data_IF_637939652526
#
_entry.id   IF_637939652526
#
_cell.length_a   1.000
_cell.length_b   1.000
_cell.length_c   1.000
_cell.angle_alpha   90.00
_cell.angle_beta   90.00
_cell.angle_gamma   90.00
#
_symmetry.space_group_name_H-M   'P 1'
#
loop_
_entity.id
_entity.type
_entity.pdbx_description
1 polymer ?
#
# COMPACT_ATOMS: atom_id res chain seq x y z
N UNK A 1 -7.47 8.50 -18.10
CA UNK A 1 -6.50 7.69 -18.60
C UNK A 1 -5.38 7.95 -16.88
N UNK A 2 -6.05 6.70 -16.14
CA UNK A 2 -5.32 6.85 -14.81
C UNK A 2 -5.16 4.98 -14.51
N UNK A 3 -5.65 4.57 -15.57
CA UNK A 3 -5.03 2.98 -15.55
C UNK A 3 -4.44 2.13 -15.58
N UNK A 4 -3.41 2.42 -16.34
CA UNK A 4 -2.11 2.00 -16.96
C UNK A 4 -1.26 1.80 -15.34
N UNK A 5 -0.82 2.07 -14.91
CA UNK A 5 0.12 1.99 -13.81
C UNK A 5 -0.48 0.99 -12.74
N UNK A 6 -1.45 0.52 -12.53
CA UNK A 6 -2.67 -0.45 -11.44
C UNK A 6 -2.87 -1.57 -11.96
N UNK A 7 -2.81 -2.14 -13.81
CA UNK A 7 -3.17 -3.26 -14.02
C UNK A 7 -2.31 -4.36 -14.34
N UNK A 8 -0.61 -4.21 -14.70
CA UNK A 8 0.13 -5.55 -14.77
C UNK A 8 1.46 -5.22 -14.16
N UNK A 9 1.70 -3.78 -14.76
CA UNK A 9 3.08 -3.19 -13.69
C UNK A 9 3.14 -3.12 -12.48
N UNK A 10 1.79 -3.01 -11.67
CA UNK A 10 2.11 -2.79 -10.16
C UNK A 10 2.94 -4.26 -9.27
N UNK A 11 2.45 -5.05 -9.79
CA UNK A 11 2.55 -6.34 -9.23
C UNK A 11 4.12 -6.39 -9.50
N UNK A 12 4.45 -6.50 -10.47
CA UNK A 12 6.29 -6.02 -10.56
C UNK A 12 7.24 -4.87 -10.42
N UNK A 13 6.27 -4.12 -9.93
CA UNK A 13 6.70 -2.61 -9.19
C UNK A 13 6.96 -3.05 -8.17
N UNK A 14 6.12 -3.21 -7.37
CA UNK A 14 5.50 -3.67 -6.15
C UNK A 14 6.87 -4.60 -5.39
N UNK A 15 6.92 -5.93 -6.20
CA UNK A 15 7.63 -6.85 -6.03
C UNK A 15 9.26 -6.36 -6.24
N UNK A 16 9.34 -5.59 -7.32
CA UNK A 16 11.11 -5.05 -7.24
C UNK A 16 11.27 -3.70 -5.71
N UNK A 17 10.19 -3.55 -5.11
CA UNK A 17 10.48 -2.89 -4.11
C UNK A 17 10.52 -3.16 -2.49
N UNK A 18 9.50 -4.69 -3.05
CA UNK A 18 9.32 -4.98 -1.62
C UNK A 18 10.27 -5.69 -1.00
N UNK A 19 10.91 -6.52 -1.65
CA UNK A 19 12.31 -7.07 -1.25
C UNK A 19 13.43 -6.50 -0.62
N UNK A 20 13.92 -5.50 -1.64
CA UNK A 20 14.75 -4.20 -0.62
C UNK A 20 13.98 -3.36 0.31
N UNK A 21 13.27 -3.30 0.29
CA UNK A 21 12.91 -2.38 1.60
C UNK A 21 12.53 -3.56 2.64
N UNK A 22 11.55 -4.58 2.97
CA UNK A 22 12.01 -5.58 3.88
C UNK A 22 13.52 -6.19 4.29
N UNK A 23 14.40 -6.32 3.39
CA UNK A 23 15.78 -6.14 4.24
C UNK A 23 16.69 -5.00 4.67
N UNK A 24 15.88 -3.86 4.12
CA UNK A 24 16.25 -2.68 4.67
C UNK A 24 15.76 -2.22 6.05
N UNK A 25 14.45 -2.67 6.07
CA UNK A 25 13.75 -2.98 7.62
C UNK A 25 14.69 -3.99 8.12
N UNK A 26 14.65 -4.98 8.11
CA UNK A 26 15.68 -6.06 9.12
C UNK A 26 16.56 -6.09 9.08
N UNK A 27 17.75 -5.27 8.25
CA UNK A 27 18.95 -5.35 8.20
C UNK A 27 19.51 -4.38 8.34
N UNK A 28 19.30 -2.95 8.60
CA UNK A 28 19.50 -1.21 8.52
C UNK A 28 18.68 -0.86 10.18
N UNK A 29 17.61 -0.82 10.06
CA UNK A 29 16.72 -0.66 10.91
C UNK A 29 16.38 -1.47 12.01
N UNK A 30 17.15 -2.98 11.96
CA UNK A 30 16.63 -3.68 13.06
C UNK A 30 15.44 -4.21 13.07
N UNK A 31 14.46 -3.35 11.94
CA UNK A 31 12.45 -3.84 12.26
C UNK A 31 12.53 -5.26 11.95
N UNK A 32 12.16 -5.91 12.33
CA UNK A 32 11.33 -7.71 11.90
C UNK A 32 9.74 -7.28 11.80
N UNK A 33 9.21 -7.36 10.95
CA UNK A 33 7.80 -7.30 10.36
C UNK A 33 7.50 -8.89 10.66
N UNK A 34 6.03 -9.19 11.44
CA UNK A 34 6.22 -10.40 10.95
C UNK A 34 4.27 -10.19 11.36
N UNK A 35 3.46 -11.01 10.65
CA UNK A 35 2.28 -11.17 10.46
C UNK A 35 1.69 -12.01 11.15
N UNK A 36 0.69 -11.63 12.78
CA UNK A 36 0.17 -12.20 13.58
C UNK A 36 -1.46 -12.28 13.08
N UNK A 37 -1.73 -13.95 12.85
CA UNK A 37 -2.74 -14.07 12.27
C UNK A 37 -2.96 -14.03 11.23
N UNK A 38 -2.01 -14.31 10.68
CA UNK A 38 -1.88 -15.02 9.30
C UNK A 38 -3.28 -15.93 8.77
N UNK A 39 -3.46 -16.93 9.64
CA UNK A 39 -4.10 -18.04 9.95
C UNK A 39 -5.58 -17.27 9.24
N UNK A 40 -6.07 -16.48 9.17
CA UNK A 40 -7.31 -15.32 9.16
C UNK A 40 -7.27 -14.79 7.87
N UNK A 41 -6.12 -14.53 6.88
CA UNK A 41 -6.11 -14.17 5.51
C UNK A 41 -6.44 -15.32 4.88
N UNK A 42 -7.26 -15.02 3.63
CA UNK A 42 -8.12 -15.78 2.85
C UNK A 42 -6.58 -16.04 1.60
N UNK A 43 -7.19 -16.96 0.79
CA UNK A 43 -6.32 -16.47 -0.37
C UNK A 43 -6.78 -16.32 -1.34
N UNK A 44 -8.13 -14.84 -1.54
CA UNK A 44 -8.33 -14.76 -2.43
C UNK A 44 -7.98 -13.33 -2.18
N UNK A 45 -9.28 -12.58 -3.29
CA UNK A 45 -9.00 -11.00 -3.17
C UNK A 45 -9.35 -10.36 -1.10
N UNK A 46 -8.82 -9.96 -0.76
CA UNK A 46 -8.78 -9.31 0.69
C UNK A 46 -8.93 -7.88 0.32
N UNK A 47 -10.27 -7.27 1.36
CA UNK A 47 -9.70 -5.82 1.67
C UNK A 47 -9.25 -6.08 3.37
N UNK A 48 -8.19 -5.68 3.56
CA UNK A 48 -7.54 -5.06 4.41
C UNK A 48 -7.48 -3.70 5.31
N UNK A 49 -8.38 -3.89 6.37
CA UNK A 49 -8.17 -2.43 6.73
C UNK A 49 -7.19 -2.31 8.19
N UNK A 50 -6.33 -1.15 7.90
CA UNK A 50 -5.05 -1.08 8.68
C UNK A 50 -5.65 -0.29 10.00
N UNK A 51 -5.45 -0.08 11.33
CA UNK A 51 -6.19 0.83 12.03
C UNK A 51 -5.62 0.16 13.44
N UNK A 52 -4.87 1.09 14.44
CA UNK A 52 -5.22 2.54 14.50
C UNK A 52 -3.59 3.00 13.40
N UNK A 53 -3.66 3.92 12.56
CA UNK A 53 -2.56 5.03 12.18
C UNK A 53 -1.72 5.35 13.00
N UNK A 54 -0.81 4.80 13.45
CA UNK A 54 0.04 5.24 14.30
C UNK A 54 1.57 6.00 13.59
N UNK A 55 1.88 5.95 12.31
CA UNK A 55 3.06 7.06 12.21
C UNK A 55 2.83 7.39 10.33
N UNK A 56 3.38 8.09 9.92
CA UNK A 56 3.81 8.47 8.01
C UNK A 56 4.61 6.67 7.58
N UNK A 57 5.16 5.98 8.77
CA UNK A 57 6.03 5.01 8.06
C UNK A 57 4.67 3.45 7.80
N UNK A 58 3.56 3.72 8.76
CA UNK A 58 2.72 2.95 8.10
C UNK A 58 2.65 2.45 6.73
N UNK A 59 2.59 4.00 5.75
CA UNK A 59 2.01 3.90 4.34
C UNK A 59 3.20 2.34 3.92
N UNK A 60 4.71 2.44 4.53
CA UNK A 60 5.61 1.19 3.88
C UNK A 60 5.59 -0.03 5.15
N UNK A 61 5.09 0.25 6.26
CA UNK A 61 5.40 -0.91 7.26
C UNK A 61 4.14 -1.87 6.77
N UNK A 62 2.67 -1.56 6.77
CA UNK A 62 1.55 -2.11 6.60
C UNK A 62 1.75 -3.00 5.14
N UNK A 63 2.06 -2.46 4.24
CA UNK A 63 2.56 -3.06 3.13
C UNK A 63 3.63 -4.07 3.01
N UNK A 64 4.65 -4.03 3.55
CA UNK A 64 5.31 -4.81 3.64
C UNK A 64 5.42 -5.87 4.53
N UNK A 65 4.50 -5.83 5.69
CA UNK A 65 4.45 -7.00 7.10
C UNK A 65 3.24 -8.25 5.76
N UNK A 66 2.38 -7.77 4.80
CA UNK A 66 1.97 -8.30 4.06
C UNK A 66 2.36 -9.35 3.12
N UNK A 67 2.25 -10.53 3.42
CA UNK A 67 2.71 -12.07 2.78
C UNK A 67 2.60 -11.62 1.17
N UNK A 68 3.99 -12.07 0.57
CA UNK A 68 4.01 -11.45 -0.92
C UNK A 68 3.20 -12.32 -1.91
N UNK A 69 2.68 -13.20 -1.81
CA UNK A 69 1.61 -13.79 -2.22
C UNK A 69 0.35 -13.09 -2.43
N UNK A 70 -0.13 -12.28 -1.55
CA UNK A 70 -0.89 -11.01 -1.90
C UNK A 70 -0.53 -10.03 -2.63
N UNK A 71 0.72 -9.63 -3.31
CA UNK A 71 0.90 -8.71 -3.76
C UNK A 71 -0.13 -8.90 -5.13
N UNK A 72 -0.38 -7.54 -6.36
CA UNK A 72 -0.34 -6.47 -5.77
C UNK A 72 -1.19 -6.03 -4.58
N UNK A 73 -0.88 -5.38 -3.62
CA UNK A 73 -1.83 -4.68 -3.18
C UNK A 73 -2.05 -2.92 -3.54
N UNK A 74 -3.55 -2.60 -3.10
CA UNK A 74 -3.98 -1.13 -3.62
C UNK A 74 -4.37 -0.61 -2.45
N UNK A 75 -4.38 0.31 -2.51
CA UNK A 75 -5.01 1.37 -0.73
C UNK A 75 -5.36 2.92 -1.42
N UNK A 76 -6.25 3.48 -0.72
CA UNK A 76 -6.09 4.83 -0.98
C UNK A 76 -5.60 5.65 -0.09
N UNK A 77 -5.00 6.60 -0.56
CA UNK A 77 -3.96 7.97 0.30
C UNK A 77 -4.68 9.26 -0.76
N UNK A 78 -4.39 9.86 0.60
CA UNK A 78 -4.95 11.51 0.35
C UNK A 78 -3.98 11.88 -0.33
N UNK A 79 -4.44 12.95 -1.46
CA UNK A 79 -3.67 13.67 -2.43
C UNK A 79 -2.64 14.57 -1.54
N UNK A 80 -3.17 15.18 -0.51
CA UNK A 80 -1.64 15.96 0.49
C UNK A 80 -1.15 15.27 0.13
N UNK A 81 -0.56 14.00 0.84
CA UNK A 81 0.64 13.40 0.93
C UNK A 81 1.37 12.67 -0.15
N UNK A 82 1.18 13.35 -1.08
CA UNK A 82 1.68 13.50 -2.69
C UNK A 82 2.42 14.47 -2.75
N UNK A 83 3.64 14.75 -1.72
CA UNK A 83 4.23 16.31 -1.53
C UNK A 83 5.60 16.32 -2.46
N UNK A 84 5.23 16.27 -4.10
CA UNK A 84 6.54 15.91 -4.83
C UNK A 84 6.83 14.38 -5.68
N UNK A 85 7.61 15.05 -6.86
CA UNK A 85 7.98 13.80 -8.18
C UNK A 85 8.12 11.71 -7.15
N UNK A 86 9.02 12.44 -6.36
CA UNK A 86 9.89 11.28 -5.54
C UNK A 86 8.89 10.28 -4.69
N UNK A 87 8.40 11.37 -3.77
CA UNK A 87 7.84 10.56 -2.89
C UNK A 87 6.07 9.85 -3.39
N UNK A 88 5.19 10.95 -4.41
CA UNK A 88 4.50 10.33 -5.34
C UNK A 88 4.46 9.03 -5.72
N UNK A 89 6.19 9.16 -6.63
CA UNK A 89 6.23 7.64 -7.41
C UNK A 89 6.32 6.38 -6.31
N UNK A 90 6.96 6.55 -4.91
CA UNK A 90 7.48 5.98 -4.21
C UNK A 90 5.85 5.21 -3.25
N UNK A 91 5.19 6.29 -3.27
CA UNK A 91 3.70 5.80 -2.52
C UNK A 91 3.25 5.08 -3.77
N UNK A 92 3.06 4.94 -5.20
CA UNK A 92 2.52 4.26 -5.99
C UNK A 92 3.20 3.13 -6.26
N UNK A 93 4.37 3.12 -5.85
CA UNK A 93 5.24 1.90 -5.97
C UNK A 93 4.93 0.97 -4.73
N UNK A 94 3.86 1.11 -3.90
CA UNK A 94 3.60 0.56 -2.67
C UNK A 94 1.98 0.57 -3.10
N UNK A 95 1.49 0.91 -3.87
CA UNK A 95 0.06 0.40 -3.92
C UNK A 95 -0.72 1.66 -3.99
N UNK A 96 -0.40 2.85 -3.40
CA UNK A 96 -1.25 4.05 -3.17
C UNK A 96 -1.60 4.91 -4.25
N UNK A 97 -3.19 5.08 -3.90
CA UNK A 97 -3.99 5.24 -5.06
C UNK A 97 -4.39 6.89 -4.45
N UNK A 98 -3.75 7.70 -5.36
CA UNK A 98 -4.05 8.92 -5.00
C UNK A 98 -5.46 10.04 -5.38
N UNK A 99 -5.92 10.14 -4.03
CA UNK A 99 -7.65 10.42 -3.82
C UNK A 99 -7.67 12.02 -3.01
N UNK A 100 -8.72 12.62 -3.38
CA UNK A 100 -8.86 13.95 -2.36
C UNK A 100 -10.31 12.86 -1.73
N UNK A 101 -9.66 13.18 -0.53
CA UNK A 101 -10.37 13.43 0.88
C UNK A 101 -11.48 14.23 1.05
N UNK A 102 -12.61 13.92 1.59
CA UNK A 102 -13.39 14.46 2.03
C UNK A 102 -13.00 15.95 3.10
N UNK A 103 -13.33 16.46 3.50
CA UNK A 103 -13.21 17.43 4.92
C UNK A 103 -13.60 16.40 6.05
N UNK A 104 -14.45 15.89 6.32
CA UNK A 104 -14.48 14.75 7.44
C UNK A 104 -13.45 13.23 7.59
N UNK A 105 -12.70 13.17 6.32
CA UNK A 105 -12.38 12.41 6.11
C UNK A 105 -12.45 11.04 5.54
N UNK A 106 -13.92 11.35 5.15
CA UNK A 106 -14.03 10.12 3.75
C UNK A 106 -13.46 10.20 2.26
N UNK A 107 -14.27 9.02 1.76
CA UNK A 107 -13.26 8.80 0.34
C UNK A 107 -15.13 8.63 -0.20
N UNK A 108 -14.72 9.14 -1.50
CA UNK A 108 -16.14 8.78 -2.65
C UNK A 108 -16.45 7.49 -2.45
N UNK A 109 -17.37 7.33 -2.77
CA UNK A 109 -17.45 5.78 -3.62
C UNK A 109 -16.90 5.52 -4.87
N UNK A 110 -16.66 6.19 -5.46
CA UNK A 110 -15.73 5.83 -7.01
C UNK A 110 -14.15 5.41 -6.37
N UNK A 111 -13.98 6.30 -5.47
CA UNK A 111 -12.38 6.22 -5.13
C UNK A 111 -12.06 4.91 -4.24
N UNK A 112 -13.26 4.01 -3.80
CA UNK A 112 -13.29 2.78 -3.65
C UNK A 112 -13.20 1.70 -4.70
N UNK A 113 -14.24 1.85 -5.54
CA UNK A 113 -13.94 1.20 -6.97
C UNK A 113 -12.84 0.85 -7.34
N UNK A 114 -12.09 2.23 -7.27
CA UNK A 114 -10.47 2.08 -7.95
C UNK A 114 -9.74 0.99 -7.14
N UNK A 115 -10.03 0.35 -5.88
CA UNK A 115 -9.26 -0.24 -5.23
C UNK A 115 -9.61 -1.96 -5.59
N UNK A 116 -10.63 -2.12 -5.54
CA UNK A 116 -11.71 -3.51 -6.04
C UNK A 116 -10.95 -3.37 -7.71
N UNK A 117 -10.69 -2.84 -8.57
CA UNK A 117 -10.15 -3.14 -9.68
C UNK A 117 -11.66 -2.99 -10.70
#
# INVERSE_FOLDING_TARGET
MREGFYSFSSWLLQNLVYYPTRLYLKYVKRCRLDLVGKAHVSDGPVVFVAAPHLSHLDVVLVPCAIPRGMLPLRWLADEKIYTGPLKGLWLRLWGAIKVKRHPDGGFEPEDVEQVLG
#
